data_IF_437595267698
#
_entry.id   IF_437595267698
#
_cell.length_a   1.000
_cell.length_b   1.000
_cell.length_c   1.000
_cell.angle_alpha   90.00
_cell.angle_beta   90.00
_cell.angle_gamma   90.00
#
_symmetry.space_group_name_H-M   'P 1'
#
loop_
_entity.id
_entity.type
_entity.pdbx_description
1 polymer ?
#
# COMPACT_ATOMS: atom_id res chain seq x y z
N UNK A 1 -0.72 -37.70 23.47
CA UNK A 1 -1.81 -36.55 22.90
C UNK A 1 -1.14 -35.89 21.79
N UNK A 2 -2.49 -35.99 20.51
CA UNK A 2 -2.18 -35.14 19.69
C UNK A 2 -1.55 -33.88 19.77
N UNK A 3 -1.05 -33.24 19.20
CA UNK A 3 -0.33 -31.72 19.15
C UNK A 3 -1.43 -30.68 18.86
N UNK A 4 -2.02 -30.17 19.64
CA UNK A 4 -3.21 -29.21 18.56
C UNK A 4 -2.66 -28.63 16.99
N UNK A 5 -3.39 -28.74 16.35
CA UNK A 5 -3.03 -28.16 15.14
C UNK A 5 -2.93 -26.88 15.32
N UNK A 6 -1.61 -26.26 14.45
CA UNK A 6 -0.72 -24.71 14.79
C UNK A 6 -1.99 -23.52 13.93
N UNK A 7 -2.86 -24.31 13.13
CA UNK A 7 -4.01 -23.51 12.57
C UNK A 7 -4.98 -23.48 13.40
N UNK A 8 -4.98 -24.11 14.52
CA UNK A 8 -6.21 -23.87 15.21
C UNK A 8 -5.53 -22.51 16.48
N UNK A 9 -4.31 -22.85 16.82
CA UNK A 9 -3.87 -22.03 17.71
C UNK A 9 -3.32 -20.84 16.86
N UNK A 10 -3.20 -20.22 15.81
CA UNK A 10 -3.43 -19.22 14.78
C UNK A 10 -4.71 -18.53 14.94
N UNK A 11 -5.79 -19.38 14.73
CA UNK A 11 -6.71 -18.92 14.95
C UNK A 11 -7.31 -18.25 16.51
N UNK A 12 -7.02 -19.06 17.11
CA UNK A 12 -7.26 -18.39 18.54
C UNK A 12 -6.84 -16.98 18.85
N UNK A 13 -5.61 -17.25 18.24
CA UNK A 13 -4.87 -15.54 18.82
C UNK A 13 -5.33 -14.40 17.40
N UNK A 14 -5.61 -15.02 16.44
CA UNK A 14 -6.53 -14.20 15.38
C UNK A 14 -7.58 -13.56 16.17
N UNK A 15 -8.08 -14.35 16.55
CA UNK A 15 -9.77 -13.91 17.20
C UNK A 15 -9.52 -13.13 18.65
N UNK A 16 -8.17 -13.20 19.92
CA UNK A 16 -7.99 -12.24 20.71
C UNK A 16 -7.26 -11.35 19.89
N UNK A 17 -6.56 -11.10 18.89
CA UNK A 17 -6.10 -9.53 18.26
C UNK A 17 -7.41 -9.15 17.92
N UNK A 18 -8.16 -9.56 17.28
CA UNK A 18 -9.93 -9.11 16.47
C UNK A 18 -10.99 -8.43 17.91
N UNK A 19 -10.65 -9.08 18.59
CA UNK A 19 -11.72 -9.00 20.25
C UNK A 19 -11.24 -7.73 21.11
N UNK A 20 -9.83 -7.06 20.39
CA UNK A 20 -8.87 -6.49 21.43
C UNK A 20 -8.44 -6.85 22.66
N UNK A 21 -8.11 -8.12 22.63
CA UNK A 21 -7.64 -8.84 23.85
C UNK A 21 -5.91 -8.41 23.73
N UNK A 22 -5.74 -8.43 22.74
CA UNK A 22 -4.25 -8.52 22.09
C UNK A 22 -4.14 -7.23 21.78
N UNK A 23 -4.11 -5.91 22.48
CA UNK A 23 -4.06 -4.34 21.52
C UNK A 23 -2.92 -4.37 20.40
N UNK A 24 -3.71 -3.94 19.23
CA UNK A 24 -2.29 -3.11 18.51
C UNK A 24 -1.16 -2.60 18.92
N UNK A 25 0.15 -2.78 18.58
CA UNK A 25 1.38 -2.45 18.81
C UNK A 25 1.72 -3.11 19.78
N UNK A 26 1.08 -3.86 20.75
CA UNK A 26 1.32 -4.98 22.21
C UNK A 26 2.66 -6.21 21.36
N UNK A 27 3.50 -6.28 22.31
CA UNK A 27 4.49 -7.06 21.86
C UNK A 27 4.05 -8.64 22.39
N UNK A 28 3.58 -9.76 21.39
CA UNK A 28 3.39 -11.07 21.84
C UNK A 28 4.82 -11.65 22.62
N UNK A 29 4.55 -12.78 22.94
CA UNK A 29 5.72 -13.38 24.24
C UNK A 29 6.56 -13.86 22.92
N UNK A 30 7.60 -14.40 23.41
CA UNK A 30 9.06 -15.22 22.20
C UNK A 30 8.60 -16.44 22.37
N UNK A 31 8.77 -16.85 20.93
CA UNK A 31 8.10 -18.00 20.33
C UNK A 31 8.20 -19.12 21.22
N UNK A 32 9.85 -19.45 22.31
CA UNK A 32 9.51 -20.37 23.28
C UNK A 32 9.22 -19.97 24.27
N UNK A 33 8.83 -18.86 24.89
CA UNK A 33 8.14 -18.85 25.84
C UNK A 33 6.43 -19.38 25.65
N UNK A 34 5.63 -18.70 24.43
CA UNK A 34 4.34 -19.33 23.79
C UNK A 34 4.48 -20.84 23.95
N UNK A 35 6.07 -21.61 23.35
CA UNK A 35 5.45 -22.96 23.52
C UNK A 35 5.71 -23.61 25.02
N UNK A 36 6.15 -22.70 26.00
CA UNK A 36 6.20 -23.51 26.75
C UNK A 36 5.04 -23.21 27.96
N UNK A 37 4.36 -21.94 27.80
CA UNK A 37 2.89 -21.94 28.22
C UNK A 37 2.12 -22.33 27.77
N UNK A 38 2.00 -22.46 26.26
CA UNK A 38 0.84 -23.74 25.79
C UNK A 38 1.32 -25.39 25.71
N UNK A 39 2.50 -25.34 25.89
CA UNK A 39 3.03 -27.04 26.40
C UNK A 39 3.13 -27.60 24.67
N UNK A 40 3.54 -26.63 23.79
CA UNK A 40 3.86 -26.89 22.13
C UNK A 40 5.21 -27.49 22.29
N UNK A 41 5.46 -27.95 20.96
CA UNK A 41 6.83 -28.13 20.33
C UNK A 41 7.19 -26.44 20.20
N UNK A 42 8.47 -26.19 20.10
CA UNK A 42 9.59 -24.88 19.77
C UNK A 42 8.88 -24.64 18.22
N UNK A 43 9.56 -25.43 17.40
CA UNK A 43 8.55 -25.70 15.79
C UNK A 43 7.33 -25.62 15.75
N UNK A 44 6.51 -26.23 16.00
CA UNK A 44 4.84 -25.55 16.21
C UNK A 44 4.37 -24.11 16.29
N UNK A 45 5.22 -23.83 17.75
CA UNK A 45 5.40 -22.16 17.58
C UNK A 45 5.67 -21.22 16.80
N UNK A 46 6.95 -21.75 16.04
CA UNK A 46 7.31 -21.00 14.92
C UNK A 46 6.77 -21.04 14.06
N UNK A 47 5.96 -22.12 13.57
CA UNK A 47 4.83 -22.29 12.35
C UNK A 47 3.48 -21.56 12.74
N UNK A 48 2.92 -21.38 14.28
CA UNK A 48 1.94 -20.24 14.41
C UNK A 48 2.16 -18.68 14.12
N UNK A 49 3.74 -18.70 14.54
CA UNK A 49 3.30 -17.09 14.36
C UNK A 49 4.14 -16.81 12.89
N UNK A 50 4.91 -17.65 12.07
CA UNK A 50 4.85 -17.58 10.41
C UNK A 50 3.76 -17.40 10.17
N UNK A 51 2.23 -18.27 10.57
CA UNK A 51 1.04 -18.36 10.26
C UNK A 51 0.49 -16.76 10.50
N UNK A 52 0.11 -16.06 11.62
CA UNK A 52 0.31 -15.01 11.76
C UNK A 52 0.75 -13.78 11.08
N UNK A 53 2.27 -13.86 10.83
CA UNK A 53 2.85 -13.17 9.88
C UNK A 53 2.54 -13.05 8.73
N UNK A 54 1.85 -13.96 7.86
CA UNK A 54 1.17 -14.86 6.85
C UNK A 54 0.10 -13.74 6.33
N UNK A 55 -0.64 -13.78 7.26
CA UNK A 55 -2.00 -13.10 8.04
C UNK A 55 -2.14 -11.73 7.97
N UNK A 56 -0.91 -11.34 8.08
CA UNK A 56 -0.50 -9.86 8.13
C UNK A 56 -1.32 -9.41 9.35
N UNK A 57 -1.58 -10.06 10.40
CA UNK A 57 -1.68 -9.73 11.91
C UNK A 57 -0.69 -9.67 12.67
N UNK A 58 0.15 -9.93 12.73
CA UNK A 58 1.67 -9.20 13.39
C UNK A 58 2.69 -9.12 12.88
N UNK A 59 4.05 -8.11 13.01
CA UNK A 59 5.26 -7.89 12.25
C UNK A 59 6.21 -8.72 13.47
N UNK A 60 7.36 -9.18 12.49
CA UNK A 60 8.06 -9.59 13.19
C UNK A 60 9.26 -8.61 12.68
N UNK A 61 10.06 -8.41 13.97
CA UNK A 61 11.06 -7.48 13.67
C UNK A 61 12.63 -8.23 14.31
N UNK A 62 13.91 -8.54 14.16
CA UNK A 62 15.07 -9.16 14.20
C UNK A 62 15.16 -8.40 15.56
N UNK A 63 15.67 -9.48 16.74
CA UNK A 63 16.25 -8.46 17.76
C UNK A 63 14.89 -7.84 18.42
N UNK A 64 13.73 -7.70 18.15
CA UNK A 64 12.91 -6.82 18.95
C UNK A 64 11.64 -7.47 19.03
N UNK A 65 11.26 -8.55 18.75
CA UNK A 65 10.60 -9.59 18.77
C UNK A 65 8.67 -9.48 17.91
N UNK A 66 7.88 -9.99 18.43
CA UNK A 66 6.71 -9.98 17.37
C UNK A 66 5.87 -9.13 17.99
N UNK A 67 5.37 -8.19 16.94
CA UNK A 67 3.65 -7.49 17.73
C UNK A 67 2.71 -7.50 16.69
N UNK A 68 1.94 -6.96 17.25
CA UNK A 68 0.18 -7.01 16.72
C UNK A 68 0.27 -5.71 15.90
N UNK A 69 0.09 -6.06 14.73
CA UNK A 69 -0.16 -4.87 13.52
C UNK A 69 -0.85 -4.21 14.01
N UNK A 70 -0.86 -2.61 13.86
CA UNK A 70 -1.71 -1.50 13.86
C UNK A 70 -2.61 -1.95 12.50
N UNK A 71 -3.99 -2.49 12.63
CA UNK A 71 -4.62 -2.44 11.32
C UNK A 71 -5.57 -1.10 11.63
N UNK A 72 -4.45 -0.09 10.89
CA UNK A 72 -5.73 1.28 11.30
C UNK A 72 -6.78 0.89 10.11
N UNK A 73 -7.65 1.40 11.24
CA UNK A 73 -9.05 1.75 10.59
C UNK A 73 -8.29 2.96 10.25
N UNK A 74 -8.90 2.70 8.63
CA UNK A 74 -8.70 3.79 7.97
C UNK A 74 -9.26 5.19 8.63
N UNK A 75 -8.37 5.70 8.88
CA UNK A 75 -8.57 7.09 9.35
C UNK A 75 -9.83 8.08 8.26
N UNK A 76 -10.85 7.86 8.00
CA UNK A 76 -12.01 8.72 7.04
C UNK A 76 -11.37 10.27 8.13
N UNK A 77 -11.44 11.04 7.54
CA UNK A 77 -10.82 11.88 8.12
C UNK A 77 -12.07 12.85 8.70
N UNK A 78 -12.56 12.24 10.32
CA UNK A 78 -13.15 13.23 10.96
C UNK A 78 -12.32 14.36 11.73
N UNK A 79 -12.70 14.95 11.16
CA UNK A 79 -11.99 16.81 11.99
C UNK A 79 -13.03 16.52 13.38
N UNK A 80 -12.53 15.50 14.16
CA UNK A 80 -12.66 15.25 15.53
C UNK A 80 -12.24 15.92 16.64
N UNK A 81 -11.66 15.63 17.70
CA UNK A 81 -10.90 15.91 18.90
C UNK A 81 -9.48 15.31 19.18
N UNK A 82 -8.48 15.94 19.34
CA UNK A 82 -7.29 15.64 19.46
C UNK A 82 -7.50 14.27 20.36
N UNK A 83 -7.25 12.78 19.88
CA UNK A 83 -7.31 11.86 20.58
C UNK A 83 -6.19 11.76 21.17
N UNK A 84 -5.85 10.66 21.95
CA UNK A 84 -4.47 10.43 22.76
C UNK A 84 -3.63 9.46 22.25
N UNK A 85 -4.11 8.96 20.99
CA UNK A 85 -3.87 7.67 19.98
C UNK A 85 -2.02 8.65 19.75
N UNK A 86 -1.24 8.30 19.55
CA UNK A 86 0.38 8.29 18.64
C UNK A 86 -0.32 9.00 17.13
N UNK A 87 0.12 10.05 17.10
CA UNK A 87 -0.09 10.57 15.50
C UNK A 87 1.01 9.90 14.59
N UNK A 88 -0.06 9.26 13.45
CA UNK A 88 0.45 8.30 12.40
C UNK A 88 0.79 9.47 11.49
N UNK A 89 2.54 9.58 11.46
CA UNK A 89 3.23 10.28 10.31
C UNK A 89 3.79 9.39 9.39
N UNK A 90 3.27 7.83 8.87
CA UNK A 90 3.24 6.66 8.28
C UNK A 90 2.61 7.40 6.95
N UNK A 91 1.62 8.13 6.31
CA UNK A 91 0.90 8.33 5.64
C UNK A 91 0.82 9.87 5.99
N UNK A 92 1.25 10.09 4.35
CA UNK A 92 0.83 11.58 4.29
C UNK A 92 -0.28 11.72 2.84
N UNK A 93 -1.28 12.39 3.50
CA UNK A 93 -2.38 12.60 2.88
C UNK A 93 -2.77 14.13 2.33
N UNK A 94 -1.98 14.65 1.38
CA UNK A 94 -2.42 16.50 1.06
C UNK A 94 -3.83 17.15 1.08
N UNK A 95 -4.03 17.07 2.25
CA UNK A 95 -5.61 17.87 2.24
C UNK A 95 -5.72 19.37 1.85
N UNK A 96 -6.15 20.10 1.03
CA UNK A 96 -6.30 21.52 1.15
C UNK A 96 -7.30 22.15 1.76
N UNK A 97 -7.48 23.42 2.48
CA UNK A 97 -8.22 23.85 3.09
C UNK A 97 -9.47 24.26 2.14
N UNK A 98 -9.52 24.26 1.01
CA UNK A 98 -10.57 24.45 0.15
C UNK A 98 -11.10 22.93 -0.38
N UNK A 99 -10.81 22.13 -0.75
CA UNK A 99 -10.96 20.62 -1.04
C UNK A 99 -12.33 20.32 -1.39
N UNK A 100 -12.74 20.53 -0.08
CA UNK A 100 -14.37 20.18 0.04
C UNK A 100 -15.34 20.75 -0.88
N UNK A 101 -15.42 22.29 -0.96
CA UNK A 101 -15.65 23.40 -1.63
C UNK A 101 -15.39 23.26 -2.78
N UNK A 102 -14.37 23.06 -3.81
CA UNK A 102 -13.55 23.11 -4.96
C UNK A 102 -14.27 21.53 -5.42
N UNK A 103 -14.73 20.44 -4.55
CA UNK A 103 -14.90 19.20 -5.00
C UNK A 103 -16.37 19.65 -5.32
N UNK A 104 -17.24 19.55 -4.44
CA UNK A 104 -18.98 20.13 -4.70
C UNK A 104 -19.13 20.82 -5.69
N UNK A 105 -18.09 22.14 -6.71
CA UNK A 105 -18.75 22.71 -7.53
C UNK A 105 -18.47 21.67 -8.99
N UNK A 106 -17.36 21.27 -8.60
CA UNK A 106 -17.09 20.22 -10.12
C UNK A 106 -18.04 19.49 -10.07
N UNK A 107 -18.89 18.90 -9.01
CA UNK A 107 -19.71 17.50 -8.78
C UNK A 107 -21.35 18.28 -9.67
N UNK A 108 -20.57 19.64 -8.91
CA UNK A 108 -22.17 20.27 -9.47
C UNK A 108 -21.90 20.83 -10.86
N UNK A 109 -21.10 21.16 -11.49
CA UNK A 109 -20.72 21.06 -12.82
C UNK A 109 -21.31 20.15 -13.53
N UNK A 110 -21.10 18.46 -13.60
CA UNK A 110 -21.45 17.57 -14.33
C UNK A 110 -22.92 17.18 -14.19
N UNK A 111 -22.95 17.50 -13.00
CA UNK A 111 -24.62 17.23 -13.00
C UNK A 111 -25.52 18.38 -13.89
N UNK A 112 -25.22 19.45 -14.24
CA UNK A 112 -25.76 20.46 -15.21
C UNK A 112 -25.07 20.03 -16.48
N UNK A 113 -24.48 19.80 -17.05
CA UNK A 113 -24.21 19.02 -18.37
C UNK A 113 -24.90 18.14 -19.32
N UNK A 114 -25.68 17.22 -17.83
CA UNK A 114 -26.46 15.93 -18.56
C UNK A 114 -25.26 14.60 -18.79
N UNK A 115 -23.99 15.22 -18.04
CA UNK A 115 -22.83 14.00 -18.50
C UNK A 115 -23.21 13.11 -17.35
N UNK A 116 -23.81 12.94 -16.80
CA UNK A 116 -24.16 11.79 -15.88
C UNK A 116 -24.01 10.60 -16.42
N UNK A 117 -25.07 10.46 -17.58
CA UNK A 117 -24.93 9.35 -18.77
C UNK A 117 -23.77 9.00 -19.15
N UNK A 118 -22.94 9.31 -19.16
CA UNK A 118 -21.21 9.55 -19.90
C UNK A 118 -20.48 8.86 -18.75
N UNK A 119 -20.59 8.84 -17.66
CA UNK A 119 -20.19 8.19 -16.65
C UNK A 119 -20.87 7.27 -16.66
N UNK A 120 -21.48 6.63 -16.30
CA UNK A 120 -22.35 5.43 -16.24
C UNK A 120 -21.67 4.03 -17.75
N UNK A 121 -21.27 4.77 -18.61
CA UNK A 121 -20.48 4.43 -19.29
C UNK A 121 -19.31 3.46 -19.32
N UNK A 122 -19.14 1.83 -19.73
CA UNK A 122 -17.24 1.13 -19.76
C UNK A 122 -16.34 2.37 -20.27
N UNK A 123 -15.37 2.85 -18.91
CA UNK A 123 -14.47 3.57 -20.09
C UNK A 123 -13.11 2.69 -19.17
N UNK A 124 -12.23 2.51 -20.48
CA UNK A 124 -11.15 1.84 -20.10
C UNK A 124 -10.26 2.55 -20.15
N UNK A 125 -8.80 2.04 -19.56
CA UNK A 125 -7.84 2.90 -19.48
C UNK A 125 -7.27 3.70 -19.96
N UNK A 126 -7.66 4.14 -21.83
CA UNK A 126 -7.41 4.97 -22.14
C UNK A 126 -8.67 6.00 -21.98
N UNK A 127 -9.38 6.07 -21.27
CA UNK A 127 -10.42 7.15 -21.00
C UNK A 127 -11.28 8.09 -22.28
N UNK A 128 -11.88 9.31 -22.28
CA UNK A 128 -11.91 9.68 -22.81
C UNK A 128 -10.97 10.67 -23.73
N UNK A 129 -11.23 10.98 -24.80
CA UNK A 129 -10.58 12.28 -25.99
C UNK A 129 -10.14 13.25 -24.92
N UNK A 130 -11.31 14.00 -24.39
CA UNK A 130 -11.34 15.15 -23.62
C UNK A 130 -10.36 15.51 -22.77
N UNK A 131 -10.72 14.13 -21.80
CA UNK A 131 -9.67 13.66 -20.60
C UNK A 131 -8.39 13.40 -20.81
N UNK A 132 -7.92 12.66 -21.80
CA UNK A 132 -6.68 12.73 -22.05
C UNK A 132 -5.70 14.29 -22.77
N UNK A 133 -6.44 15.08 -23.16
CA UNK A 133 -6.66 16.49 -23.89
C UNK A 133 -6.05 17.08 -22.31
N UNK A 134 -7.12 17.69 -21.85
CA UNK A 134 -6.84 17.84 -20.32
C UNK A 134 -5.65 17.40 -19.44
N UNK A 135 -5.32 16.04 -19.14
CA UNK A 135 -4.60 15.78 -18.84
C UNK A 135 -3.35 16.38 -19.35
N UNK A 136 -3.23 16.16 -20.71
CA UNK A 136 -1.86 16.55 -21.51
C UNK A 136 -1.13 18.24 -21.25
N UNK A 137 -2.53 19.12 -21.20
CA UNK A 137 -2.40 20.67 -21.28
C UNK A 137 -2.00 20.58 -19.33
N UNK A 138 -2.52 19.47 -18.41
CA UNK A 138 -2.50 19.80 -16.98
C UNK A 138 -0.87 19.47 -17.32
N UNK A 139 -0.29 18.26 -17.95
CA UNK A 139 0.96 17.72 -17.56
C UNK A 139 1.86 18.47 -18.14
N UNK A 140 1.60 19.74 -18.91
CA UNK A 140 2.80 20.43 -19.71
C UNK A 140 3.78 21.37 -19.31
N UNK A 141 5.31 21.77 -19.36
CA UNK A 141 6.10 22.06 -18.55
C UNK A 141 5.87 23.33 -20.10
N UNK A 142 6.79 23.95 -19.52
CA UNK A 142 7.56 25.44 -20.51
C UNK A 142 8.00 24.80 -21.82
N UNK A 143 8.61 23.64 -22.10
CA UNK A 143 8.76 22.44 -23.49
C UNK A 143 8.58 21.59 -23.58
N UNK A 144 7.75 21.11 -23.13
CA UNK A 144 7.21 19.63 -22.98
C UNK A 144 6.01 19.24 -22.81
N UNK A 145 5.45 18.53 -23.91
CA UNK A 145 3.80 18.34 -23.41
C UNK A 145 3.21 16.57 -24.45
N UNK A 146 3.06 16.23 -23.49
CA UNK A 146 2.90 14.69 -23.98
C UNK A 146 1.90 14.77 -24.52
N UNK A 147 2.27 13.38 -25.61
CA UNK A 147 1.03 12.83 -26.44
C UNK A 147 -0.13 12.35 -25.49
N UNK A 148 -1.30 13.59 -25.90
CA UNK A 148 -2.97 12.97 -25.29
C UNK A 148 -2.74 11.44 -26.12
N UNK A 149 -1.94 10.96 -26.90
CA UNK A 149 -2.73 9.46 -27.12
C UNK A 149 -1.81 8.66 -26.44
N UNK A 150 -0.70 8.84 -25.94
CA UNK A 150 -0.19 8.33 -24.89
C UNK A 150 -0.40 8.11 -23.68
N UNK A 151 -1.86 8.35 -23.05
CA UNK A 151 -2.01 8.67 -22.12
C UNK A 151 -3.03 7.55 -21.73
N UNK A 152 -2.60 6.72 -20.55
CA UNK A 152 -3.42 5.87 -19.85
C UNK A 152 -3.79 5.90 -18.62
N UNK A 153 -5.18 5.83 -18.06
CA UNK A 153 -6.03 6.48 -16.74
C UNK A 153 -5.80 4.73 -15.71
N UNK A 154 -5.38 5.13 -14.57
CA UNK A 154 -5.75 3.60 -13.67
C UNK A 154 -6.25 4.65 -12.67
N UNK A 155 -6.79 3.33 -11.68
CA UNK A 155 -7.14 3.93 -10.71
C UNK A 155 -6.41 4.17 -9.29
N UNK A 156 -5.08 3.96 -8.98
CA UNK A 156 -4.22 4.65 -8.60
C UNK A 156 -3.05 4.63 -8.72
N UNK A 157 -1.88 4.78 -8.17
CA UNK A 157 -0.60 5.12 -8.24
C UNK A 157 0.15 4.18 -8.14
N UNK A 158 -0.54 3.01 -7.61
CA UNK A 158 0.39 1.31 -7.13
C UNK A 158 -0.19 0.76 -9.31
N UNK A 159 -1.69 0.93 -9.31
CA UNK A 159 -1.99 0.41 -10.45
C UNK A 159 -0.82 1.00 -11.45
N UNK A 160 -0.59 2.37 -12.03
CA UNK A 160 -0.10 2.94 -13.01
C UNK A 160 1.48 2.81 -12.58
N UNK A 161 2.35 2.27 -11.41
CA UNK A 161 3.59 1.31 -11.36
C UNK A 161 3.30 0.39 -11.44
N UNK A 162 2.61 -0.30 -11.95
CA UNK A 162 2.44 -2.08 -12.02
C UNK A 162 2.21 -1.64 -13.58
N UNK A 163 1.37 -1.14 -13.71
CA UNK A 163 1.26 -1.31 -15.85
C UNK A 163 2.60 -0.68 -16.21
N UNK A 164 3.52 0.45 -15.61
CA UNK A 164 4.90 1.03 -16.07
C UNK A 164 5.84 -0.24 -15.92
N UNK A 165 5.78 -0.99 -14.95
CA UNK A 165 6.94 -2.08 -15.18
C UNK A 165 6.56 -2.99 -15.37
N UNK A 166 5.46 -3.80 -16.04
CA UNK A 166 4.82 -4.50 -16.90
C UNK A 166 5.59 -4.20 -18.57
N UNK A 167 5.43 -2.86 -18.64
CA UNK A 167 5.57 -1.94 -20.27
C UNK A 167 6.67 -2.21 -20.36
N UNK A 168 7.71 -1.69 -19.41
CA UNK A 168 9.39 -1.63 -19.46
C UNK A 168 9.92 -2.86 -19.57
N UNK A 169 9.46 -4.17 -18.48
CA UNK A 169 10.25 -5.43 -18.51
C UNK A 169 9.51 -6.51 -18.49
N UNK A 170 9.54 -7.59 -19.50
CA UNK A 170 9.05 -8.62 -19.17
C UNK A 170 9.32 -9.28 -17.70
N UNK A 171 8.75 -10.81 -17.15
CA UNK A 171 9.16 -11.58 -16.09
C UNK A 171 10.65 -11.99 -16.24
N UNK A 172 11.37 -12.17 -15.48
CA UNK A 172 13.05 -12.45 -15.00
C UNK A 172 13.61 -11.03 -15.35
N UNK A 173 13.15 -9.97 -15.94
CA UNK A 173 14.56 -8.61 -16.41
C UNK A 173 14.58 -8.12 -15.11
N UNK A 174 15.04 -6.90 -15.69
CA UNK A 174 15.90 -5.83 -14.17
C UNK A 174 15.46 -4.59 -14.68
N UNK A 175 14.62 -3.68 -13.54
CA UNK A 175 14.71 -2.31 -13.44
C UNK A 175 15.76 -1.82 -12.49
N UNK A 176 16.25 -1.01 -12.95
CA UNK A 176 17.10 0.04 -12.12
C UNK A 176 16.44 0.92 -11.41
N UNK A 177 16.28 1.01 -10.00
CA UNK A 177 15.12 1.92 -9.03
C UNK A 177 16.65 2.95 -7.89
N UNK A 178 15.93 4.05 -7.46
CA UNK A 178 16.73 4.39 -6.33
C UNK A 178 16.96 3.35 -5.03
N UNK A 179 18.29 3.26 -4.43
CA UNK A 179 18.73 2.89 -3.37
C UNK A 179 17.15 2.94 -2.12
N UNK A 180 17.56 4.10 -2.18
CA UNK A 180 15.91 3.89 -1.37
C UNK A 180 14.76 4.26 -1.93
N UNK A 181 13.99 3.24 -2.29
CA UNK A 181 12.63 3.57 -3.41
C UNK A 181 11.73 3.52 -2.18
N UNK A 182 10.21 3.62 -2.74
CA UNK A 182 9.04 3.60 -2.39
C UNK A 182 8.79 2.15 -2.16
N UNK A 183 8.21 1.38 -0.78
CA UNK A 183 7.81 0.06 -0.72
C UNK A 183 7.31 -0.26 -1.09
N UNK A 184 6.01 -0.20 -1.75
CA UNK A 184 5.35 -0.73 -2.99
C UNK A 184 5.82 -1.10 -4.24
N UNK A 185 6.84 -0.50 -4.56
CA UNK A 185 7.97 -0.38 -5.84
C UNK A 185 8.24 -2.31 -6.01
N UNK A 186 8.79 -2.94 -4.63
CA UNK A 186 9.51 -3.69 -4.09
C UNK A 186 8.77 -5.04 -4.11
N UNK A 187 7.44 -4.69 -3.48
CA UNK A 187 6.64 -5.86 -3.71
C UNK A 187 5.72 -5.95 -5.23
N UNK A 188 5.14 -5.27 -5.99
CA UNK A 188 4.66 -4.85 -6.93
C UNK A 188 5.96 -5.76 -8.32
N UNK A 189 7.13 -5.54 -8.25
CA UNK A 189 7.99 -5.75 -9.01
C UNK A 189 8.78 -7.81 -8.37
N UNK A 190 8.38 -7.94 -7.34
CA UNK A 190 8.08 -9.03 -6.90
C UNK A 190 7.47 -10.04 -7.33
N UNK A 191 6.02 -9.56 -7.69
CA UNK A 191 5.02 -9.83 -7.86
C UNK A 191 5.09 -10.42 -9.46
N UNK A 192 5.37 -9.37 -10.41
CA UNK A 192 5.77 -9.51 -11.49
C UNK A 192 6.97 -10.07 -12.48
N UNK A 193 8.02 -10.94 -11.39
CA UNK A 193 9.01 -11.44 -11.41
C UNK A 193 9.90 -10.50 -11.85
N UNK A 194 9.91 -9.11 -11.91
CA UNK A 194 10.86 -8.40 -11.90
C UNK A 194 11.87 -8.08 -11.23
N UNK A 195 13.40 -8.00 -11.25
CA UNK A 195 14.64 -8.19 -10.64
C UNK A 195 14.94 -5.96 -10.09
N UNK A 196 14.52 -5.91 -9.41
CA UNK A 196 15.29 -4.59 -8.64
C UNK A 196 16.56 -4.20 -8.54
N UNK A 197 17.19 -3.46 -9.54
CA UNK A 197 18.80 -3.12 -9.37
C UNK A 197 18.63 -1.58 -8.73
N UNK A 198 18.95 -1.68 -7.54
CA UNK A 198 19.58 -0.70 -6.86
C UNK A 198 20.52 0.57 -6.81
N UNK A 199 20.14 1.48 -7.59
CA UNK A 199 21.04 2.36 -8.67
C UNK A 199 21.83 3.73 -7.43
N UNK A 200 22.51 3.90 -7.87
CA UNK A 200 23.93 4.46 -6.64
C UNK A 200 22.85 5.98 -6.71
N UNK A 201 23.37 6.96 -5.83
CA UNK A 201 22.26 8.30 -4.79
C UNK A 201 23.23 8.44 -4.37
N UNK A 202 23.25 9.98 -4.52
CA UNK A 202 23.55 11.43 -4.02
C UNK A 202 22.45 12.16 -3.35
N UNK A 203 22.82 13.50 -3.11
CA UNK A 203 21.74 14.58 -2.26
C UNK A 203 21.00 14.63 -3.48
N UNK A 204 21.14 15.28 -4.35
CA UNK A 204 20.28 15.59 -5.48
C UNK A 204 20.00 14.50 -6.35
N UNK A 205 19.38 12.94 -5.65
CA UNK A 205 19.06 12.04 -6.38
C UNK A 205 19.58 10.97 -7.03
N UNK A 206 19.68 10.42 -8.07
CA UNK A 206 20.21 9.51 -9.05
C UNK A 206 21.34 9.72 -9.34
N UNK A 207 22.15 9.68 -8.91
CA UNK A 207 23.52 9.81 -10.11
C UNK A 207 23.49 8.81 -11.45
N UNK A 208 23.67 9.76 -12.52
CA UNK A 208 23.85 9.70 -13.83
C UNK A 208 24.88 8.71 -14.45
N UNK A 209 25.83 8.15 -13.54
CA UNK A 209 26.92 7.73 -14.12
C UNK A 209 26.65 5.94 -13.53
N UNK A 210 25.49 5.97 -12.53
CA UNK A 210 25.20 4.81 -11.80
C UNK A 210 24.53 3.52 -13.04
#
# INVERSE_FOLDING_TARGET
>A
MPSPDFRALADMLAADIASGRLAPGSRLPTQRDFAYTVGIAPSTASRVYAELVRRGLISGEVGRGSYVRTIGEGSTTSVGEPSHAPVDLQLNFPILPTQDAELEQILAGFARQGALSAAFRPIGAAGTRAARSATADFLAGPNWRPDPAGIAFTTNGRQAIAASFSALAPPGERIGVEAMTYPAVKWIAARLGITLVPLAMDDKGLKPDA
#
